data_IF_628855984215
#
_entry.id   IF_628855984215
#
_cell.length_a   1.000
_cell.length_b   1.000
_cell.length_c   1.000
_cell.angle_alpha   90.00
_cell.angle_beta   90.00
_cell.angle_gamma   90.00
#
_symmetry.space_group_name_H-M   'P 1'
#
loop_
_entity.id
_entity.type
_entity.pdbx_description
1 polymer ?
#
# COMPACT_ATOMS: atom_id res chain seq x y z
N UNK A 1 -7.07 35.81 -13.77
CA UNK A 1 -5.62 35.35 -14.61
C UNK A 1 -4.36 36.44 -14.12
N UNK A 2 -3.47 36.21 -13.86
CA UNK A 2 -2.41 36.88 -13.53
C UNK A 2 -1.61 37.41 -15.01
N UNK A 3 -1.56 38.36 -15.38
CA UNK A 3 -0.84 39.23 -16.92
C UNK A 3 0.37 39.69 -16.53
N UNK A 4 1.46 40.05 -17.00
CA UNK A 4 2.69 40.64 -17.03
C UNK A 4 2.69 42.01 -17.45
N UNK A 5 3.17 43.26 -16.71
CA UNK A 5 2.57 44.38 -16.65
C UNK A 5 4.46 44.96 -16.69
N UNK A 6 4.39 46.20 -17.73
CA UNK A 6 6.18 46.61 -18.28
C UNK A 6 6.50 47.16 -16.85
N UNK A 7 5.69 48.11 -16.19
CA UNK A 7 5.76 48.65 -15.81
C UNK A 7 6.64 48.76 -13.93
N UNK A 8 6.05 47.18 -13.82
CA UNK A 8 6.55 46.44 -12.64
C UNK A 8 7.97 46.47 -11.80
N UNK A 9 8.26 46.24 -10.67
CA UNK A 9 9.57 46.41 -10.34
C UNK A 9 10.03 45.00 -10.21
N UNK A 10 11.44 44.82 -10.40
CA UNK A 10 12.22 43.55 -10.39
C UNK A 10 11.40 42.28 -9.57
N UNK A 11 11.04 42.95 -8.46
CA UNK A 11 11.18 41.87 -7.15
C UNK A 11 9.53 41.68 -7.53
N UNK A 12 8.59 42.41 -8.22
CA UNK A 12 6.98 42.20 -8.44
C UNK A 12 7.00 40.76 -9.69
N UNK A 13 8.02 41.56 -10.61
CA UNK A 13 7.77 40.33 -11.52
C UNK A 13 8.37 39.11 -10.94
N UNK A 14 9.42 38.60 -10.20
CA UNK A 14 9.80 37.42 -9.95
C UNK A 14 8.35 37.09 -8.75
N UNK A 15 7.83 37.58 -8.14
CA UNK A 15 6.24 37.15 -8.01
C UNK A 15 5.28 36.74 -8.19
N UNK A 16 5.10 37.36 -9.53
CA UNK A 16 4.41 36.98 -10.77
C UNK A 16 4.81 35.81 -11.44
N UNK A 17 5.94 35.65 -11.67
CA UNK A 17 6.52 34.20 -11.80
C UNK A 17 6.37 32.98 -11.46
N UNK A 18 6.29 33.12 -9.98
CA UNK A 18 6.03 32.29 -9.21
C UNK A 18 5.17 31.69 -8.99
N UNK A 19 3.85 32.78 -9.03
CA UNK A 19 2.07 32.64 -9.30
C UNK A 19 1.88 32.09 -10.46
N UNK A 20 2.61 32.34 -11.61
CA UNK A 20 2.59 31.71 -12.71
C UNK A 20 2.85 29.75 -12.87
N UNK A 21 3.81 29.78 -12.69
CA UNK A 21 4.23 28.27 -12.15
C UNK A 21 3.81 27.65 -11.43
N UNK A 22 2.76 28.18 -10.27
CA UNK A 22 2.37 27.43 -8.97
C UNK A 22 0.73 27.33 -9.59
N UNK A 23 -0.01 26.68 -10.55
CA UNK A 23 -1.28 27.11 -10.59
C UNK A 23 -2.21 26.86 -9.71
N UNK A 24 -1.81 26.35 -8.72
CA UNK A 24 -3.01 26.20 -7.40
C UNK A 24 -2.76 26.56 -6.17
N UNK A 25 -1.47 27.87 -6.55
CA UNK A 25 -2.02 28.92 -5.14
C UNK A 25 -2.67 29.95 -6.01
N UNK A 26 -3.49 30.59 -5.20
CA UNK A 26 -4.95 31.33 -4.99
C UNK A 26 -4.52 32.51 -4.33
N UNK A 27 -4.92 33.93 -4.75
CA UNK A 27 -4.72 34.64 -3.60
C UNK A 27 -6.05 35.72 -3.51
N UNK A 28 -6.01 35.61 -3.12
CA UNK A 28 -7.54 36.43 -2.41
C UNK A 28 -6.83 37.91 -1.44
N UNK A 29 -7.51 39.06 -1.60
CA UNK A 29 -7.98 40.19 -0.72
C UNK A 29 -8.36 39.87 0.52
N UNK A 30 -8.20 40.45 1.75
CA UNK A 30 -9.11 40.40 2.95
C UNK A 30 -8.74 41.41 3.69
N UNK A 31 -10.10 42.18 3.95
CA UNK A 31 -9.55 43.54 4.91
C UNK A 31 -9.06 43.23 6.26
N UNK A 32 -8.25 44.03 6.34
CA UNK A 32 -7.24 44.27 7.58
C UNK A 32 -8.19 44.86 8.90
N UNK A 33 -7.92 44.29 10.23
CA UNK A 33 -8.56 44.71 11.25
C UNK A 33 -10.45 44.50 11.33
N UNK A 34 -10.76 43.24 10.76
CA UNK A 34 -12.11 42.84 10.45
C UNK A 34 -12.47 41.37 11.42
N UNK A 35 -11.46 40.87 12.15
CA UNK A 35 -12.18 40.07 13.20
C UNK A 35 -11.57 38.98 12.23
N UNK A 36 -11.35 38.98 11.23
CA UNK A 36 -10.34 37.43 10.49
C UNK A 36 -8.80 37.07 11.35
N UNK A 37 -9.26 35.54 12.10
CA UNK A 37 -8.33 34.97 13.10
C UNK A 37 -6.91 34.98 12.58
N UNK A 38 -6.71 34.82 11.02
CA UNK A 38 -5.52 34.59 10.20
C UNK A 38 -4.89 35.68 9.92
N UNK A 39 -5.69 36.80 9.43
CA UNK A 39 -5.40 38.27 8.91
C UNK A 39 -4.78 38.87 10.28
N UNK A 40 -5.30 39.46 11.50
CA UNK A 40 -4.98 39.51 12.46
C UNK A 40 -3.81 38.99 12.93
N UNK A 41 -3.88 37.45 13.32
CA UNK A 41 -2.52 36.81 13.46
C UNK A 41 -1.19 37.49 12.59
N UNK A 42 -1.32 37.41 11.53
CA UNK A 42 -0.20 37.95 10.39
C UNK A 42 0.05 39.52 10.81
N UNK A 43 -0.88 40.25 11.07
CA UNK A 43 -0.89 41.54 11.24
C UNK A 43 0.06 42.07 12.60
N UNK A 44 -0.33 41.16 13.41
CA UNK A 44 0.76 40.63 15.10
C UNK A 44 1.80 40.57 14.19
N UNK A 45 2.33 39.85 14.20
CA UNK A 45 3.54 38.80 13.47
C UNK A 45 4.53 40.06 13.25
N UNK A 46 3.46 40.87 11.54
CA UNK A 46 4.63 42.02 11.59
C UNK A 46 5.32 43.17 12.27
N UNK A 47 3.65 43.58 13.28
CA UNK A 47 4.07 44.58 14.24
C UNK A 47 5.30 44.20 15.10
N UNK A 48 5.00 43.10 15.47
CA UNK A 48 5.94 42.23 16.45
C UNK A 48 7.84 42.41 15.56
N UNK A 49 7.45 41.78 14.19
CA UNK A 49 8.86 41.88 13.62
C UNK A 49 9.51 43.38 13.43
N UNK A 50 8.27 44.04 13.56
CA UNK A 50 9.36 45.91 13.15
C UNK A 50 9.72 46.39 14.50
N UNK A 51 9.06 45.86 15.44
CA UNK A 51 9.70 46.33 16.72
C UNK A 51 11.28 46.03 17.40
N UNK A 52 10.95 44.23 17.21
CA UNK A 52 12.21 43.40 17.85
C UNK A 52 13.26 43.09 16.48
N UNK A 53 12.90 43.62 15.48
CA UNK A 53 14.13 43.67 14.44
C UNK A 53 14.20 41.73 14.09
N UNK A 54 13.79 40.90 14.88
CA UNK A 54 14.18 39.45 14.73
C UNK A 54 12.62 38.58 13.74
N UNK A 55 12.76 38.44 12.67
CA UNK A 55 11.72 37.11 12.22
C UNK A 55 11.73 36.21 13.28
N UNK A 56 10.50 36.01 13.39
CA UNK A 56 10.68 34.36 14.55
C UNK A 56 11.25 33.16 13.62
N UNK A 57 12.15 32.64 14.06
CA UNK A 57 13.30 32.21 12.92
C UNK A 57 12.82 30.76 13.62
N UNK A 58 11.35 30.61 14.10
CA UNK A 58 10.53 28.86 13.91
C UNK A 58 9.39 28.98 13.57
N UNK A 59 8.77 28.73 12.39
CA UNK A 59 7.60 28.84 11.84
C UNK A 59 7.50 26.91 11.90
N UNK A 60 7.09 26.64 13.28
CA UNK A 60 7.04 25.42 13.73
C UNK A 60 6.01 24.66 12.07
N UNK A 61 6.50 24.23 11.85
CA UNK A 61 5.57 23.12 10.34
C UNK A 61 4.50 22.95 10.89
N UNK A 62 3.42 23.32 10.43
CA UNK A 62 2.41 22.20 11.09
C UNK A 62 1.89 20.73 11.12
N UNK A 63 1.38 20.35 12.24
CA UNK A 63 1.95 18.56 12.40
C UNK A 63 1.51 18.27 11.56
N UNK A 64 0.13 18.48 10.70
CA UNK A 64 -0.03 17.36 9.45
C UNK A 64 1.00 17.41 8.32
N UNK A 65 1.30 18.63 7.89
CA UNK A 65 2.98 18.68 7.12
C UNK A 65 3.99 18.01 7.39
N UNK A 66 4.92 17.91 8.65
CA UNK A 66 5.62 17.05 9.36
C UNK A 66 4.52 15.26 9.19
N UNK A 67 3.60 15.61 9.56
CA UNK A 67 3.03 13.43 9.49
C UNK A 67 2.82 13.27 8.47
N UNK A 68 2.71 14.05 6.96
CA UNK A 68 2.55 14.11 5.10
C UNK A 68 3.90 13.36 5.14
N UNK A 69 4.87 14.64 5.59
CA UNK A 69 6.21 14.10 5.20
C UNK A 69 7.06 12.82 5.84
N UNK A 70 6.85 12.43 6.59
CA UNK A 70 7.33 10.99 7.16
C UNK A 70 6.47 10.25 6.88
N UNK A 71 5.26 10.56 6.61
CA UNK A 71 4.70 9.08 5.71
C UNK A 71 5.07 9.05 4.67
N UNK A 72 5.31 9.64 3.54
CA UNK A 72 5.99 10.09 2.39
C UNK A 72 7.39 9.28 2.07
N UNK A 73 8.34 9.39 3.17
CA UNK A 73 9.21 8.70 3.15
C UNK A 73 9.44 7.35 3.67
N UNK A 74 8.09 7.34 4.48
CA UNK A 74 8.08 6.01 5.04
C UNK A 74 8.00 5.03 3.90
N UNK A 75 7.12 5.43 3.38
CA UNK A 75 6.01 4.82 1.92
C UNK A 75 7.96 4.38 0.99
N UNK A 76 8.36 5.53 0.82
CA UNK A 76 9.40 5.11 0.01
C UNK A 76 10.44 4.47 0.22
N UNK A 77 10.88 4.54 1.56
CA UNK A 77 11.79 3.32 2.37
C UNK A 77 11.11 2.24 2.22
N UNK A 78 10.14 1.83 2.42
CA UNK A 78 8.80 0.73 2.77
C UNK A 78 8.87 -0.14 1.19
N UNK A 79 8.77 0.71 0.28
CA UNK A 79 8.71 0.36 -1.50
C UNK A 79 10.25 -0.13 -1.67
N UNK A 80 11.16 0.92 -1.05
CA UNK A 80 12.68 0.29 -1.60
C UNK A 80 12.96 -1.30 -1.01
N UNK A 81 12.75 -1.17 0.22
CA UNK A 81 12.67 -2.79 0.74
C UNK A 81 11.75 -3.61 0.05
N UNK A 82 10.62 -3.83 -0.22
CA UNK A 82 10.12 -4.58 -0.60
C UNK A 82 9.87 -5.08 -2.38
N UNK A 83 10.58 -3.14 -2.69
CA UNK A 83 11.30 -4.36 -4.03
C UNK A 83 12.97 -4.97 -4.25
N UNK A 84 13.42 -4.73 -3.00
CA UNK A 84 14.97 -5.41 -3.20
C UNK A 84 15.07 -6.41 -2.21
N UNK A 85 14.22 -6.56 -1.27
CA UNK A 85 13.59 -8.06 -0.11
C UNK A 85 13.33 -9.32 -1.20
N UNK A 86 14.26 -10.40 -0.50
CA UNK A 86 14.49 -11.78 -0.89
C UNK A 86 13.17 -12.48 -0.30
N UNK A 87 12.61 -12.63 0.94
CA UNK A 87 11.33 -12.46 1.69
C UNK A 87 10.01 -12.53 0.65
N UNK A 88 9.06 -12.80 0.78
CA UNK A 88 7.85 -12.54 0.11
C UNK A 88 7.48 -12.48 -1.15
N UNK A 89 8.48 -12.93 -2.21
CA UNK A 89 8.14 -12.68 -3.48
C UNK A 89 6.92 -13.33 -4.03
N UNK A 90 6.56 -14.57 -4.03
CA UNK A 90 5.30 -14.72 -4.50
C UNK A 90 4.32 -13.57 -4.36
N UNK A 91 4.06 -13.02 -3.29
CA UNK A 91 3.59 -11.77 -2.69
C UNK A 91 3.49 -10.38 -3.44
N UNK A 92 5.06 -10.61 -3.41
CA UNK A 92 5.34 -8.86 -4.56
C UNK A 92 4.70 -9.44 -5.62
N UNK A 93 5.17 -10.55 -6.69
CA UNK A 93 4.96 -10.35 -7.93
C UNK A 93 3.19 -10.25 -8.19
N UNK A 94 2.24 -10.12 -7.14
CA UNK A 94 0.97 -9.96 -7.01
C UNK A 94 0.37 -8.93 -6.82
N UNK A 95 1.35 -7.79 -5.82
CA UNK A 95 0.94 -6.62 -5.34
C UNK A 95 2.34 -6.24 -4.96
N UNK A 96 3.15 -5.58 -6.09
CA UNK A 96 4.17 -5.29 -6.21
C UNK A 96 4.92 -3.81 -5.73
N UNK A 97 3.66 -2.84 -4.90
CA UNK A 97 3.44 -1.55 -4.56
C UNK A 97 3.14 -1.77 -3.06
N UNK A 98 3.71 -1.03 -2.43
CA UNK A 98 3.13 -0.78 -0.91
C UNK A 98 2.25 -0.30 -0.77
N UNK A 99 1.32 -0.13 0.09
CA UNK A 99 -0.58 0.98 0.12
C UNK A 99 -0.53 0.98 1.64
N UNK A 100 -0.84 2.09 2.00
CA UNK A 100 -1.56 2.37 3.64
C UNK A 100 -2.86 1.73 3.51
N UNK A 101 -3.59 1.55 1.85
CA UNK A 101 -4.61 1.13 1.71
C UNK A 101 -5.03 -0.23 1.83
N UNK A 102 -5.60 -0.97 2.99
CA UNK A 102 -5.80 -2.36 2.99
C UNK A 102 -6.55 -2.95 1.63
N UNK A 103 -6.03 -4.00 1.32
CA UNK A 103 -6.22 -5.02 0.29
C UNK A 103 -7.73 -5.48 -0.01
N UNK A 104 -8.53 -5.81 -0.63
CA UNK A 104 -9.60 -6.06 -0.64
C UNK A 104 -9.83 -8.02 -0.24
N UNK A 105 -8.77 -8.27 -0.12
CA UNK A 105 -8.36 -9.85 0.83
C UNK A 105 -8.83 -10.24 1.98
N UNK A 106 -9.75 -11.34 2.04
CA UNK A 106 -9.83 -11.71 2.78
C UNK A 106 -9.41 -12.87 3.50
N UNK A 107 -9.34 -13.26 4.58
CA UNK A 107 -8.43 -14.24 5.42
C UNK A 107 -7.82 -15.69 4.67
N UNK A 108 -8.75 -15.90 4.10
CA UNK A 108 -8.82 -17.20 3.28
C UNK A 108 -8.12 -16.96 1.93
N UNK A 109 -8.17 -15.47 1.21
CA UNK A 109 -7.56 -15.04 0.13
C UNK A 109 -6.03 -15.30 0.97
N UNK A 110 -5.63 -14.60 1.71
CA UNK A 110 -4.37 -14.26 2.52
C UNK A 110 -4.05 -15.74 2.90
N UNK A 111 -4.37 -16.51 3.32
CA UNK A 111 -3.92 -17.93 3.81
C UNK A 111 -3.71 -18.56 2.07
N UNK A 112 -4.27 -18.76 1.31
CA UNK A 112 -3.90 -19.13 0.27
C UNK A 112 -2.73 -18.61 -0.48
N UNK A 113 -2.83 -16.87 -0.74
CA UNK A 113 -1.53 -16.67 -1.60
C UNK A 113 -0.09 -16.68 -0.99
N UNK A 114 -0.53 -16.52 0.68
CA UNK A 114 0.67 -16.34 1.80
C UNK A 114 1.09 -18.24 1.89
N UNK A 115 0.78 -18.69 1.02
CA UNK A 115 0.90 -20.21 1.47
C UNK A 115 1.20 -20.67 3.06
N UNK A 116 0.18 -19.67 3.83
CA UNK A 116 0.54 -19.89 5.11
C UNK A 116 -0.87 -20.91 5.37
N UNK A 117 -0.59 -21.61 6.90
CA UNK A 117 -2.00 -21.77 7.19
C UNK A 117 -1.37 -23.99 7.10
N UNK A 118 -2.85 -24.28 6.92
CA UNK A 118 -2.84 -25.80 7.13
C UNK A 118 -2.10 -26.60 6.15
N UNK A 119 -1.35 -25.90 5.09
CA UNK A 119 -0.47 -26.85 4.31
C UNK A 119 0.55 -27.26 4.67
N UNK A 120 0.95 -28.74 4.14
CA UNK A 120 2.27 -29.91 5.13
C UNK A 120 3.46 -29.09 4.78
N UNK A 121 3.64 -28.28 3.44
CA UNK A 121 4.84 -27.42 3.12
C UNK A 121 4.84 -26.46 3.85
N UNK A 122 4.35 -25.52 4.24
CA UNK A 122 3.99 -25.02 4.81
C UNK A 122 4.66 -24.97 6.70
N UNK A 123 3.46 -25.99 7.36
CA UNK A 123 4.00 -26.27 8.51
C UNK A 123 5.31 -27.53 8.67
N UNK A 124 5.94 -27.64 7.83
CA UNK A 124 7.70 -28.66 7.55
C UNK A 124 8.57 -27.29 7.82
N UNK A 125 8.42 -26.28 6.61
CA UNK A 125 8.92 -24.94 6.91
C UNK A 125 9.17 -23.98 7.95
N UNK A 126 8.03 -24.18 9.12
CA UNK A 126 8.39 -23.87 10.58
C UNK A 126 8.27 -24.94 11.45
N UNK A 127 8.80 -26.27 11.07
CA UNK A 127 8.92 -27.19 12.10
C UNK A 127 7.72 -27.87 12.93
N UNK A 128 6.33 -27.26 12.27
CA UNK A 128 5.59 -27.56 13.14
C UNK A 128 5.02 -29.14 12.73
N UNK A 129 5.59 -29.57 11.53
CA UNK A 129 5.13 -30.82 10.71
C UNK A 129 6.45 -31.48 10.31
N UNK A 130 6.71 -32.87 10.32
CA UNK A 130 7.83 -33.80 10.15
C UNK A 130 7.73 -33.73 8.55
N UNK A 131 6.86 -33.86 7.84
CA UNK A 131 6.33 -33.87 6.61
C UNK A 131 6.37 -32.81 5.32
N UNK A 132 6.46 -32.59 4.71
CA UNK A 132 6.22 -31.74 3.98
C UNK A 132 4.99 -32.09 2.46
N UNK A 133 4.48 -33.85 2.56
CA UNK A 133 3.52 -34.43 1.93
C UNK A 133 2.87 -34.15 2.14
N UNK A 134 1.27 -34.28 1.23
CA UNK A 134 -0.34 -34.65 1.35
C UNK A 134 -0.32 -36.26 1.39
N UNK A 135 -1.25 -36.49 1.77
CA UNK A 135 -1.89 -37.82 2.08
C UNK A 135 -1.63 -38.73 0.61
N UNK A 136 -1.66 -37.56 -0.64
CA UNK A 136 -1.93 -38.39 -1.72
C UNK A 136 -0.40 -38.58 -2.16
N UNK A 137 0.40 -38.42 -1.61
CA UNK A 137 1.84 -38.04 -2.18
C UNK A 137 2.49 -36.81 -2.75
N UNK A 138 1.60 -36.01 -2.88
CA UNK A 138 1.98 -34.52 -3.48
C UNK A 138 2.46 -33.80 -2.55
N UNK A 139 3.45 -32.59 -2.96
CA UNK A 139 3.79 -31.92 -2.35
C UNK A 139 3.03 -31.24 -1.73
N UNK A 140 2.25 -31.05 -0.12
CA UNK A 140 1.51 -30.11 0.51
C UNK A 140 1.17 -28.59 0.44
N UNK A 141 1.20 -27.93 -1.39
CA UNK A 141 0.94 -27.04 -1.01
C UNK A 141 -0.38 -26.06 -1.62
N UNK A 142 -0.63 -24.98 -1.71
CA UNK A 142 -1.41 -24.44 -1.84
C UNK A 142 -1.84 -24.55 -3.41
N UNK A 143 -0.76 -24.64 -4.27
CA UNK A 143 -1.06 -24.94 -5.85
C UNK A 143 -1.57 -26.55 -5.91
N UNK A 144 -1.27 -26.97 -5.00
CA UNK A 144 -1.41 -28.97 -5.08
C UNK A 144 -2.74 -29.35 -5.18
N UNK A 145 -3.19 -28.40 -3.88
CA UNK A 145 -4.97 -28.82 -3.95
C UNK A 145 -5.91 -27.42 -4.57
N UNK A 146 -5.31 -26.52 -5.09
CA UNK A 146 -5.86 -25.63 -5.84
C UNK A 146 -6.52 -26.33 -7.64
N UNK A 147 -5.78 -27.27 -7.98
CA UNK A 147 -5.79 -27.47 -9.29
C UNK A 147 -5.92 -29.31 -9.09
N UNK A 148 -5.49 -30.04 -8.53
CA UNK A 148 -5.08 -31.63 -8.91
C UNK A 148 -6.15 -32.44 -7.48
N UNK A 149 -6.02 -31.84 -6.77
CA UNK A 149 -6.44 -32.70 -5.45
C UNK A 149 -7.88 -33.43 -5.26
N UNK A 150 -7.37 -34.68 -5.13
CA UNK A 150 -9.39 -34.93 -5.39
C UNK A 150 -10.53 -34.74 -4.57
N UNK A 151 -9.96 -34.37 -2.98
CA UNK A 151 -11.55 -33.93 -2.68
C UNK A 151 -11.43 -32.24 -2.56
N UNK A 152 -10.77 -31.40 -3.53
CA UNK A 152 -11.52 -30.04 -3.90
C UNK A 152 -11.74 -30.24 -5.26
N UNK A 153 -11.71 -31.26 -6.14
CA UNK A 153 -12.86 -31.08 -7.44
C UNK A 153 -13.73 -30.16 -7.56
N UNK A 154 -14.89 -30.02 -6.91
CA UNK A 154 -16.14 -28.98 -6.94
C UNK A 154 -15.39 -27.49 -6.99
N UNK A 155 -14.11 -27.17 -6.90
CA UNK A 155 -13.19 -25.93 -7.28
C UNK A 155 -12.22 -25.66 -7.64
N UNK A 156 -12.05 -27.03 -8.73
CA UNK A 156 -10.40 -26.61 -9.35
C UNK A 156 -10.32 -26.03 -10.37
N UNK A 157 -9.19 -25.05 -9.95
CA UNK A 157 -8.68 -24.20 -11.26
C UNK A 157 -7.79 -24.89 -12.53
N UNK A 158 -7.34 -24.38 -13.65
CA UNK A 158 -6.91 -24.92 -14.64
C UNK A 158 -5.38 -24.89 -14.09
N UNK A 159 -4.08 -26.38 -14.38
CA UNK A 159 -3.44 -26.39 -13.99
C UNK A 159 -2.27 -25.09 -14.50
N UNK A 160 -1.32 -24.67 -13.53
CA UNK A 160 -0.71 -23.67 -15.17
C UNK A 160 0.55 -24.43 -15.50
N UNK A 161 0.84 -24.34 -16.61
CA UNK A 161 2.07 -25.15 -17.31
C UNK A 161 3.51 -24.22 -16.12
N UNK A 162 4.59 -25.41 -16.19
CA UNK A 162 5.43 -25.08 -15.09
C UNK A 162 6.38 -23.60 -15.20
N UNK A 163 6.02 -23.30 -16.12
CA UNK A 163 6.95 -21.93 -16.37
C UNK A 163 6.27 -20.74 -16.28
N UNK A 164 4.73 -20.61 -15.91
CA UNK A 164 3.84 -20.11 -16.15
C UNK A 164 3.16 -19.60 -14.63
N UNK A 165 3.75 -20.36 -13.47
CA UNK A 165 2.80 -20.32 -12.15
C UNK A 165 2.59 -18.91 -11.40
N UNK A 166 3.75 -17.96 -11.96
CA UNK A 166 3.48 -16.23 -11.30
C UNK A 166 2.39 -16.19 -11.95
N UNK A 167 2.58 -15.64 -14.02
CA UNK A 167 1.53 -15.43 -14.40
C UNK A 167 -0.04 -15.87 -14.14
N UNK A 168 -0.12 -17.10 -13.37
CA UNK A 168 -1.34 -17.50 -13.38
C UNK A 168 -1.73 -17.32 -12.22
N UNK A 169 -0.98 -17.13 -10.94
CA UNK A 169 -0.98 -16.36 -9.32
C UNK A 169 -1.66 -15.26 -9.60
N UNK A 170 -1.29 -14.15 -10.12
CA UNK A 170 -2.00 -12.91 -10.58
C UNK A 170 -3.00 -13.17 -11.32
N UNK A 171 -3.35 -13.56 -12.24
CA UNK A 171 -4.51 -14.02 -12.78
C UNK A 171 -5.45 -14.53 -11.31
N UNK A 172 -5.40 -15.55 -10.89
CA UNK A 172 -6.29 -15.88 -10.17
C UNK A 172 -6.75 -14.96 -8.76
N UNK A 173 -5.62 -14.48 -8.10
CA UNK A 173 -5.36 -13.31 -7.76
C UNK A 173 -6.45 -12.01 -8.03
N UNK A 174 -6.59 -11.32 -9.12
CA UNK A 174 -7.37 -10.69 -10.15
C UNK A 174 -8.86 -11.29 -9.75
N UNK A 175 -9.11 -12.58 -10.29
CA UNK A 175 -10.04 -12.84 -10.59
C UNK A 175 -11.17 -12.92 -9.46
N UNK A 176 -12.43 -12.43 -9.12
CA UNK A 176 -13.33 -12.42 -8.23
C UNK A 176 -13.63 -14.25 -7.98
N UNK A 177 -14.22 -14.78 -9.27
CA UNK A 177 -14.94 -16.18 -9.67
C UNK A 177 -13.64 -17.06 -8.61
N UNK A 178 -12.41 -16.82 -9.18
CA UNK A 178 -11.11 -17.99 -8.66
C UNK A 178 -10.88 -17.43 -7.16
N UNK A 179 -11.20 -16.16 -7.21
CA UNK A 179 -11.00 -16.02 -5.29
C UNK A 179 -12.14 -16.47 -4.66
N UNK A 180 -13.03 -16.61 -4.94
CA UNK A 180 -14.40 -17.22 -4.59
C UNK A 180 -14.06 -18.74 -4.32
N UNK A 181 -13.59 -19.35 -5.43
CA UNK A 181 -13.24 -21.30 -5.32
C UNK A 181 -12.17 -21.16 -4.24
N UNK A 182 -10.60 -20.68 -4.51
CA UNK A 182 -10.35 -20.32 -3.36
C UNK A 182 -10.54 -20.22 -1.78
N UNK A 183 -11.61 -19.46 -1.44
CA UNK A 183 -12.36 -19.13 -0.13
C UNK A 183 -12.96 -20.78 0.38
N UNK A 184 -13.51 -21.34 -1.17
CA UNK A 184 -14.13 -22.49 -1.00
C UNK A 184 -13.01 -24.11 -0.10
N UNK A 185 -12.28 -24.02 -1.36
CA UNK A 185 -10.85 -24.77 -0.87
C UNK A 185 -10.81 -24.73 0.67
N UNK A 186 -10.19 -23.63 1.16
CA UNK A 186 -9.78 -22.71 2.51
C UNK A 186 -10.52 -23.56 3.62
N UNK A 187 -11.84 -23.21 2.85
CA UNK A 187 -13.03 -23.28 4.48
C UNK A 187 -13.18 -24.76 4.65
N UNK A 188 -13.42 -25.68 3.43
CA UNK A 188 -13.33 -27.21 3.22
C UNK A 188 -11.89 -27.73 4.35
N UNK A 189 -10.88 -27.25 3.51
CA UNK A 189 -9.70 -27.63 4.37
C UNK A 189 -10.05 -27.86 6.22
N UNK A 190 -10.30 -25.99 6.47
CA UNK A 190 -10.50 -25.75 7.96
C UNK A 190 -11.41 -26.56 8.82
N UNK A 191 -12.85 -26.88 7.96
CA UNK A 191 -13.71 -27.65 8.57
C UNK A 191 -13.39 -29.24 8.38
N UNK A 192 -12.13 -30.10 7.79
CA UNK A 192 -11.82 -31.30 7.44
C UNK A 192 -10.77 -31.23 8.12
N UNK A 193 -10.00 -30.87 8.86
CA UNK A 193 -8.21 -30.65 9.17
C UNK A 193 -8.13 -32.72 9.22
N UNK A 194 -8.58 -33.19 9.63
CA UNK A 194 -7.95 -34.84 9.51
C UNK A 194 -7.67 -35.45 8.62
N UNK A 195 -8.60 -34.95 7.34
CA UNK A 195 -8.47 -35.38 6.14
C UNK A 195 -6.95 -34.97 5.63
N UNK A 196 -7.03 -33.76 5.82
CA UNK A 196 -5.27 -33.03 5.47
C UNK A 196 -3.85 -33.18 6.61
N UNK A 197 -4.51 -33.99 7.52
CA UNK A 197 -3.19 -33.78 8.28
C UNK A 197 -1.79 -34.69 7.36
N UNK A 198 -0.85 -34.07 7.03
CA UNK A 198 0.15 -34.89 7.32
C UNK A 198 0.27 -36.28 7.78
N UNK A 199 1.03 -37.29 6.70
CA UNK A 199 0.79 -38.47 6.91
C UNK A 199 2.43 -38.68 8.18
#
# INVERSE_FOLDING_TARGET
MASSNSKSTNETKKIFKILLTNPRIAVSWVRAHAGDIGNERADQLEKDATKHGQPYSLIKLPKPHIKSLLRKSMLEEWQTLWKNGDTGRKIYNIMPSVSLRPTNWIREDVIFFSQHGPFPAYLKRFHLSHSDFCSCGGIGTAFHYAPEYIYTVSWHMRKPAPNFEQEWLKRVANNLVSRHKIRGIIKFMCENRDLFRPP
#
